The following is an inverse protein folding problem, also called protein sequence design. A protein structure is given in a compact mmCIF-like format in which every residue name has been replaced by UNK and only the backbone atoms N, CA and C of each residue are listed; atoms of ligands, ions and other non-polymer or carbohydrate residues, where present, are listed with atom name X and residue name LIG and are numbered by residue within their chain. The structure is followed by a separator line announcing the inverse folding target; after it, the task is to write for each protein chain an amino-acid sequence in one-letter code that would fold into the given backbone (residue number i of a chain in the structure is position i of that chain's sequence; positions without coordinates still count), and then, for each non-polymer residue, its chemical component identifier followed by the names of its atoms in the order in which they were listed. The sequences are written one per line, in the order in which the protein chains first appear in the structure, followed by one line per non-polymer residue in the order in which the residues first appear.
data_IF_585402385457
#
_entry.id   IF_585402385457
#
_cell.length_a   1.000
_cell.length_b   1.000
_cell.length_c   1.000
_cell.angle_alpha   90.00
_cell.angle_beta   90.00
_cell.angle_gamma   90.00
#
_symmetry.space_group_name_H-M   'P 1'
#
loop_
_entity.id
_entity.type
_entity.pdbx_description
1 polymer ?
#
# COMPACT_ATOMS: atom_id res chain seq x y z
N UNK A 1 6.61 -1.26 -22.11
CA UNK A 1 6.46 -2.63 -23.53
C UNK A 1 7.29 -3.52 -23.09
N UNK A 2 8.42 -3.53 -23.24
CA UNK A 2 9.15 -5.08 -23.10
C UNK A 2 8.78 -5.72 -21.35
N UNK A 3 8.92 -4.81 -20.39
CA UNK A 3 8.43 -5.19 -18.96
C UNK A 3 6.94 -5.98 -18.60
N UNK A 4 6.38 -4.98 -19.42
CA UNK A 4 4.95 -5.56 -19.19
C UNK A 4 4.24 -6.64 -19.82
N UNK A 5 5.29 -7.26 -21.37
CA UNK A 5 4.90 -8.25 -21.42
C UNK A 5 5.88 -9.19 -20.81
N UNK A 6 6.64 -9.27 -20.39
CA UNK A 6 7.19 -10.11 -19.31
C UNK A 6 6.49 -10.49 -18.24
N UNK A 7 6.31 -9.54 -17.60
CA UNK A 7 5.12 -10.02 -16.60
C UNK A 7 3.73 -10.37 -16.89
N UNK A 8 3.16 -10.06 -17.83
CA UNK A 8 1.65 -10.68 -18.36
C UNK A 8 2.18 -12.47 -18.62
N UNK A 9 3.62 -12.21 -19.61
CA UNK A 9 3.63 -13.90 -19.84
C UNK A 9 4.58 -14.71 -18.33
N UNK A 10 4.77 -13.98 -17.65
CA UNK A 10 5.09 -14.75 -16.21
C UNK A 10 4.32 -15.11 -15.53
N UNK A 11 2.92 -14.16 -15.25
CA UNK A 11 1.65 -14.12 -14.47
C UNK A 11 0.67 -15.62 -15.31
N UNK A 12 0.71 -15.87 -16.67
CA UNK A 12 0.04 -16.66 -17.58
C UNK A 12 0.49 -17.72 -17.32
N UNK A 13 1.86 -18.19 -17.02
CA UNK A 13 2.61 -19.43 -17.00
C UNK A 13 2.39 -19.78 -15.18
N UNK A 14 2.59 -18.81 -14.60
CA UNK A 14 2.29 -19.10 -12.97
C UNK A 14 0.92 -19.71 -12.76
N UNK A 15 0.07 -18.32 -13.42
CA UNK A 15 -1.38 -18.79 -12.90
C UNK A 15 -1.71 -20.57 -13.67
N UNK A 16 -1.42 -20.81 -14.76
CA UNK A 16 -1.65 -22.42 -15.44
C UNK A 16 -1.13 -22.98 -14.35
N UNK A 17 0.01 -22.75 -13.78
CA UNK A 17 0.63 -23.87 -12.35
C UNK A 17 -0.46 -23.87 -11.45
N UNK A 18 -0.55 -23.21 -11.13
CA UNK A 18 -1.71 -22.75 -9.69
C UNK A 18 -3.27 -22.66 -9.84
N UNK A 19 -3.21 -23.02 -11.00
CA UNK A 19 -4.92 -23.23 -11.59
C UNK A 19 -5.88 -22.05 -11.23
N UNK A 20 -5.44 -21.02 -11.44
CA UNK A 20 -5.95 -19.75 -11.35
C UNK A 20 -6.11 -18.90 -12.59
N UNK A 21 -7.26 -17.62 -11.86
CA UNK A 21 -7.36 -17.07 -13.41
C UNK A 21 -6.03 -15.95 -13.36
N UNK A 22 -4.99 -15.96 -14.61
CA UNK A 22 -4.33 -14.79 -14.99
C UNK A 22 -4.20 -13.50 -14.62
N UNK A 23 -5.79 -13.37 -14.44
CA UNK A 23 -6.45 -11.70 -14.30
C UNK A 23 -6.14 -11.60 -12.53
N UNK A 24 -6.97 -12.62 -12.00
CA UNK A 24 -6.76 -12.49 -10.67
C UNK A 24 -5.35 -12.87 -9.70
N UNK A 25 -4.15 -13.79 -10.61
CA UNK A 25 -3.12 -13.80 -10.16
C UNK A 25 -2.02 -12.36 -10.61
N UNK A 26 -2.40 -11.91 -11.91
CA UNK A 26 -2.21 -10.61 -12.30
C UNK A 26 -2.31 -9.03 -10.49
N UNK A 27 -3.68 -9.36 -10.34
CA UNK A 27 -4.15 -7.98 -9.61
C UNK A 27 -3.50 -8.48 -7.99
N UNK A 28 -3.15 -9.61 -7.63
CA UNK A 28 -2.31 -9.71 -5.87
C UNK A 28 -0.89 -9.71 -7.00
N UNK A 29 -0.51 -9.81 -7.57
CA UNK A 29 1.29 -9.79 -7.60
C UNK A 29 1.74 -8.58 -7.91
N UNK A 30 0.84 -7.42 -9.02
CA UNK A 30 0.82 -6.51 -9.37
C UNK A 30 1.29 -5.36 -8.66
N UNK A 31 0.67 -5.64 -7.13
CA UNK A 31 1.31 -4.40 -6.56
C UNK A 31 2.15 -4.67 -5.62
N UNK A 32 2.41 -6.03 -4.96
CA UNK A 32 3.74 -6.39 -5.11
C UNK A 32 4.74 -6.25 -5.60
N UNK A 33 4.79 -6.42 -6.83
CA UNK A 33 5.96 -6.29 -7.82
C UNK A 33 6.32 -4.80 -7.65
N UNK A 34 5.31 -3.54 -7.93
CA UNK A 34 5.33 -2.38 -7.87
C UNK A 34 6.03 -2.04 -6.39
N UNK A 35 6.31 -2.72 -5.65
CA UNK A 35 6.89 -1.90 -3.97
C UNK A 35 8.23 -2.83 -3.78
N UNK A 36 8.58 -3.72 -4.90
CA UNK A 36 10.13 -4.43 -4.89
C UNK A 36 11.24 -3.97 -5.11
N UNK A 37 11.44 -2.61 -5.70
CA UNK A 37 12.55 -1.78 -6.18
C UNK A 37 12.45 -0.81 -4.70
N UNK A 38 11.29 -0.44 -4.27
CA UNK A 38 11.80 0.51 -2.90
C UNK A 38 11.61 -0.39 -2.15
N UNK A 39 11.34 -1.41 -2.08
CA UNK A 39 12.16 -2.53 -0.53
C UNK A 39 13.14 -2.95 -0.57
N UNK A 40 13.89 -3.02 -1.83
CA UNK A 40 15.37 -3.70 -1.82
C UNK A 40 16.01 -2.16 -1.79
N UNK A 41 15.79 -1.42 -2.04
CA UNK A 41 16.41 0.24 -1.72
C UNK A 41 16.67 0.37 -0.68
N UNK A 42 15.41 0.18 0.20
CA UNK A 42 15.43 0.49 1.75
C UNK A 42 16.09 -0.91 2.69
N UNK A 43 16.20 -1.71 1.67
CA UNK A 43 16.80 -2.64 2.79
C UNK A 43 18.33 -2.90 2.82
N UNK A 44 18.78 -2.61 1.08
CA UNK A 44 20.37 -1.88 1.14
C UNK A 44 20.60 -0.98 1.63
N UNK A 45 19.82 0.19 1.85
CA UNK A 45 20.28 1.35 2.99
C UNK A 45 20.57 1.15 4.26
N UNK A 46 19.51 0.08 5.11
CA UNK A 46 19.32 -0.39 6.03
C UNK A 46 20.77 -1.25 6.56
N UNK A 47 21.11 -2.13 5.66
CA UNK A 47 22.27 -2.87 5.51
C UNK A 47 23.38 -2.41 5.66
N UNK A 48 23.74 -0.82 4.98
CA UNK A 48 24.47 0.22 5.24
C UNK A 48 24.22 0.85 6.41
N UNK A 49 23.84 0.66 7.46
CA UNK A 49 23.37 1.24 8.42
C UNK A 49 22.83 2.78 7.80
N UNK A 50 22.47 3.03 6.72
CA UNK A 50 22.04 4.42 6.22
C UNK A 50 20.61 4.76 6.42
N UNK A 51 20.17 4.36 8.05
CA UNK A 51 18.80 4.56 7.98
C UNK A 51 18.24 5.70 7.65
N UNK A 52 18.50 6.84 7.86
CA UNK A 52 18.06 8.44 7.56
C UNK A 52 17.39 8.16 5.96
N UNK A 53 18.78 7.81 5.01
CA UNK A 53 17.63 7.20 3.79
C UNK A 53 16.90 6.19 3.40
N UNK A 54 17.08 4.85 4.15
CA UNK A 54 16.19 3.80 4.36
C UNK A 54 14.77 4.83 4.37
N UNK A 55 14.30 5.30 5.97
CA UNK A 55 13.42 5.68 6.01
C UNK A 55 12.71 7.04 5.24
N UNK A 56 13.46 7.78 4.63
CA UNK A 56 13.43 8.67 3.61
C UNK A 56 12.74 8.11 2.13
N UNK A 57 13.88 6.87 1.64
CA UNK A 57 12.75 6.06 0.49
C UNK A 57 11.41 5.83 0.86
N UNK A 58 11.14 5.11 2.19
CA UNK A 58 10.02 4.54 2.52
C UNK A 58 8.93 5.76 2.58
N UNK A 59 9.20 6.53 3.26
CA UNK A 59 8.36 7.72 3.30
C UNK A 59 7.88 8.51 2.25
N UNK A 60 9.26 9.12 1.45
CA UNK A 60 9.02 9.49 -0.50
C UNK A 60 8.58 8.66 -0.97
N UNK A 61 8.25 7.04 -1.09
CA UNK A 61 7.59 6.46 -1.79
C UNK A 61 6.29 6.71 -1.48
N UNK A 62 6.09 6.67 -0.35
CA UNK A 62 4.40 6.79 0.26
C UNK A 62 3.69 7.80 -0.08
N UNK A 63 4.11 8.77 0.31
CA UNK A 63 3.64 10.11 -0.43
C UNK A 63 3.74 10.43 -2.07
N UNK A 64 4.62 10.04 -2.67
CA UNK A 64 4.60 9.89 -4.00
C UNK A 64 3.31 9.01 -4.43
N UNK A 65 3.25 7.95 -3.90
CA UNK A 65 2.05 6.80 -4.35
C UNK A 65 0.64 7.19 -3.95
N UNK A 66 0.81 7.98 -2.84
CA UNK A 66 -0.56 8.12 -2.69
C UNK A 66 -1.40 9.65 -3.22
N UNK A 67 -0.02 10.73 -3.44
CA UNK A 67 -0.54 11.97 -4.42
C UNK A 67 0.09 11.88 -5.74
N UNK A 68 0.50 11.52 -6.32
CA UNK A 68 0.59 11.51 -8.24
C UNK A 68 -0.02 10.61 -8.69
N UNK A 69 -0.11 9.25 -8.19
CA UNK A 69 -0.75 8.23 -9.62
C UNK A 69 -2.70 8.47 -9.34
N UNK A 70 -2.54 8.77 -7.33
CA UNK A 70 -3.89 9.06 -7.31
C UNK A 70 -4.94 10.41 -8.21
N UNK A 71 -3.72 11.24 -8.22
CA UNK A 71 -4.22 12.80 -8.78
C UNK A 71 -4.50 12.61 -10.22
N UNK A 72 -3.19 11.83 -10.66
CA UNK A 72 -3.26 11.30 -12.64
C UNK A 72 -4.60 10.91 -13.02
N UNK A 73 -5.14 9.52 -11.73
CA UNK A 73 -6.61 9.21 -11.98
C UNK A 73 -7.50 9.63 -11.78
N UNK A 74 -7.99 10.99 -10.84
CA UNK A 74 -8.57 11.39 -10.42
C UNK A 74 -8.98 12.44 -11.98
N UNK A 75 -8.20 13.03 -13.18
CA UNK A 75 -8.14 13.70 -13.94
C UNK A 75 -9.31 13.26 -14.82
N UNK A 76 -9.22 12.01 -15.29
CA UNK A 76 -10.22 11.27 -16.01
C UNK A 76 -11.59 10.49 -15.48
N UNK A 77 -11.97 10.87 -14.20
CA UNK A 77 -13.42 10.22 -13.31
C UNK A 77 -14.09 11.09 -12.95
N UNK A 78 -15.27 11.10 -12.86
CA UNK A 78 -15.72 11.58 -11.91
C UNK A 78 -15.76 12.10 -10.57
N UNK A 79 -15.92 13.17 -9.87
CA UNK A 79 -15.72 13.44 -8.85
C UNK A 79 -16.30 13.51 -8.01
N UNK A 80 -17.10 12.58 -7.56
CA UNK A 80 -18.34 11.49 -6.62
C UNK A 80 -17.63 10.52 -5.64
N UNK A 81 -17.57 11.53 -4.60
CA UNK A 81 -17.42 10.96 -3.46
C UNK A 81 -18.70 9.70 -2.34
N UNK A 82 -18.36 8.50 -3.01
CA UNK A 82 -18.84 7.27 -2.50
C UNK A 82 -18.86 7.37 -1.31
N UNK A 83 -20.31 6.82 -0.01
CA UNK A 83 -20.23 6.75 0.97
C UNK A 83 -18.89 5.83 1.84
N UNK A 84 -18.62 4.75 0.79
CA UNK A 84 -17.58 4.15 0.98
C UNK A 84 -16.10 4.60 1.09
N UNK A 85 -16.01 5.79 0.19
CA UNK A 85 -14.63 6.32 0.28
C UNK A 85 -14.74 7.52 1.55
N UNK A 86 -16.03 7.96 1.75
CA UNK A 86 -15.83 9.42 3.25
C UNK A 86 -15.60 8.03 4.45
N UNK A 87 -16.35 6.47 4.68
CA UNK A 87 -15.72 5.52 5.97
C UNK A 87 -14.18 5.51 5.67
N UNK A 88 -13.56 5.19 4.45
CA UNK A 88 -12.46 4.68 4.40
C UNK A 88 -11.10 5.88 4.87
N UNK A 89 -11.77 7.30 4.49
CA UNK A 89 -11.27 8.55 4.59
C UNK A 89 -11.37 8.88 6.47
N UNK A 90 -12.22 8.50 6.85
CA UNK A 90 -12.57 8.58 8.16
C UNK A 90 -11.74 8.01 9.37
N UNK A 91 -11.62 6.01 8.45
CA UNK A 91 -10.71 5.13 9.52
C UNK A 91 -8.96 5.72 9.11
N UNK A 92 -8.85 6.41 7.96
CA UNK A 92 -7.41 6.62 7.88
C UNK A 92 -7.20 7.96 8.63
N UNK A 93 -8.06 8.64 8.49
CA UNK A 93 -7.80 9.75 9.68
C UNK A 93 -8.09 9.19 11.11
N UNK A 94 -8.83 8.91 11.57
CA UNK A 94 -8.67 7.77 13.08
C UNK A 94 -7.20 7.00 13.19
N UNK A 95 -6.70 6.54 12.09
CA UNK A 95 -5.18 5.39 12.30
C UNK A 95 -4.81 6.22 12.13
N UNK A 96 -4.28 7.59 11.81
CA UNK A 96 -3.40 8.81 12.01
C UNK A 96 -2.83 9.71 13.54
N UNK A 97 -4.24 9.64 13.25
CA UNK A 97 -4.70 10.73 14.71
C UNK A 97 -4.14 9.47 16.08
N UNK A 98 -4.34 8.25 16.19
CA UNK A 98 -4.06 7.57 17.03
C UNK A 98 -2.33 7.76 17.08
N UNK A 99 -1.61 7.16 15.73
CA UNK A 99 -0.33 6.72 15.52
C UNK A 99 0.42 8.31 16.11
N UNK A 100 0.07 9.63 15.74
CA UNK A 100 0.25 10.59 15.63
C UNK A 100 0.38 10.78 17.37
N UNK A 101 -0.97 11.02 18.03
CA UNK A 101 -0.90 10.95 19.54
C UNK A 101 -0.18 9.91 20.30
N UNK A 102 0.41 8.97 19.54
CA UNK A 102 1.35 8.13 20.32
C UNK A 102 2.72 8.65 20.39
N UNK A 103 2.86 9.25 19.35
CA UNK A 103 4.26 9.81 19.13
C UNK A 103 3.96 11.02 20.06
N UNK A 104 3.63 11.64 20.11
CA UNK A 104 3.31 13.12 20.82
C UNK A 104 3.27 12.82 22.42
N UNK A 105 2.18 11.68 23.31
CA UNK A 105 2.56 11.39 24.44
C UNK A 105 4.32 10.80 24.55
N UNK A 106 4.60 9.74 24.20
CA UNK A 106 5.25 8.73 24.38
C UNK A 106 6.63 9.02 23.82
N UNK A 107 6.38 9.85 23.22
CA UNK A 107 8.39 10.11 22.46
C UNK A 107 8.85 8.91 21.49
N UNK A 108 8.29 7.85 21.41
CA UNK A 108 8.02 6.77 20.39
C UNK A 108 7.10 6.19 19.99
N UNK A 109 7.69 5.34 18.56
CA UNK A 109 6.43 4.37 18.35
C UNK A 109 6.57 3.20 18.88
N UNK A 110 5.36 2.61 19.11
CA UNK A 110 5.20 0.88 19.80
C UNK A 110 4.26 0.59 18.55
N UNK A 111 5.28 -0.72 17.98
CA UNK A 111 5.24 -1.52 16.71
C UNK A 111 3.84 -2.32 16.72
N UNK A 112 3.36 -2.45 18.25
CA UNK A 112 1.97 -3.47 18.58
C UNK A 112 0.65 -2.40 18.33
N UNK A 113 1.14 -1.25 18.66
CA UNK A 113 -0.61 -0.07 18.23
C UNK A 113 -0.53 0.34 16.48
N UNK A 114 0.91 0.39 16.04
CA UNK A 114 0.85 0.26 14.77
C UNK A 114 0.01 -0.90 13.92
N UNK A 115 0.27 -1.96 14.41
CA UNK A 115 -0.62 -2.79 13.57
C UNK A 115 -2.40 -3.06 14.47
N UNK A 116 -2.38 -2.69 15.12
CA UNK A 116 -3.16 -1.99 15.52
C UNK A 116 -4.41 -1.35 14.34
N UNK A 117 -4.09 -0.34 13.39
CA UNK A 117 -4.07 0.25 12.98
C UNK A 117 -4.97 -0.44 11.57
N UNK A 118 -4.15 -1.85 11.19
CA UNK A 118 -4.53 -3.07 10.29
C UNK A 118 -5.35 -3.43 11.04
N UNK A 119 -5.97 -3.75 11.96
CA UNK A 119 -7.07 -4.29 12.09
C UNK A 119 -8.53 -3.18 11.95
N UNK A 120 -7.93 -2.06 11.95
CA UNK A 120 -9.55 -0.96 11.46
C UNK A 120 -9.62 -0.93 10.21
N UNK A 121 -8.10 -1.65 9.27
CA UNK A 121 -8.68 -1.58 7.39
C UNK A 121 -9.10 -2.76 7.47
N UNK A 122 -8.92 -4.09 8.23
CA UNK A 122 -9.54 -5.22 7.95
C UNK A 122 -10.41 -5.44 8.35
N UNK A 123 -10.94 -4.99 9.43
CA UNK A 123 -12.58 -4.82 9.62
C UNK A 123 -13.19 -4.13 8.58
N UNK A 124 -12.81 -3.10 7.98
CA UNK A 124 -13.14 -2.08 6.62
C UNK A 124 -14.01 -3.07 5.66
N UNK A 125 -12.42 -4.03 5.26
CA UNK A 125 -13.10 -4.92 4.22
C UNK A 125 -13.17 -5.58 4.30
N UNK A 126 -13.86 -6.66 5.67
CA UNK A 126 -15.22 -7.01 6.01
C UNK A 126 -16.19 -6.99 6.13
N UNK A 127 -16.56 -5.65 6.57
CA UNK A 127 -17.38 -5.04 6.13
C UNK A 127 -18.41 -4.88 4.91
N UNK A 128 -17.21 -4.43 4.35
CA UNK A 128 -18.04 -3.77 2.29
C UNK A 128 -17.76 -5.49 1.95
N UNK A 129 -17.20 -6.32 1.99
CA UNK A 129 -17.35 -7.92 0.85
C UNK A 129 -18.21 -8.82 1.56
N UNK A 130 -18.49 -8.43 3.05
CA UNK A 130 -19.51 -9.40 3.57
C UNK A 130 -20.79 -9.00 3.75
N UNK A 131 -20.80 -7.91 3.46
CA UNK A 131 -22.18 -7.32 3.16
C UNK A 131 -23.05 -7.31 1.85
#
# INVERSE_FOLDING_TARGET
GIGAHLFVTAAKALSTELHVSPLLLALLIAPLATELPEMSNSFLWLYRKKDTLAVGNVTGAMVFQGTFPVSVGLIGTDWILAPNALATMGLALVAVSVSLGQLLGGGHWRPWLLGCSALLYIGFTLYLYGA
#
